data_IF_776619660447
#
_entry.id   IF_776619660447
#
_cell.length_a   1.000
_cell.length_b   1.000
_cell.length_c   1.000
_cell.angle_alpha   90.00
_cell.angle_beta   90.00
_cell.angle_gamma   90.00
#
_symmetry.space_group_name_H-M   'P 1'
#
loop_
_entity.id
_entity.type
_entity.pdbx_description
1 polymer ?
#
# COMPACT_ATOMS: atom_id res chain seq x y z
N UNK A 1 1.09 5.12 49.36
CA UNK A 1 -0.18 3.59 48.55
C UNK A 1 1.40 3.51 47.44
N UNK A 2 1.79 2.82 47.85
CA UNK A 2 3.27 2.12 47.04
C UNK A 2 2.49 1.13 45.70
N UNK A 3 2.44 1.81 44.60
CA UNK A 3 1.93 1.00 43.47
C UNK A 3 3.53 0.42 42.97
N UNK A 4 3.74 -0.69 44.06
CA UNK A 4 4.67 -1.52 43.19
C UNK A 4 4.10 -2.19 42.45
N UNK A 5 3.23 -2.65 41.41
CA UNK A 5 2.58 -3.33 40.57
C UNK A 5 4.17 -4.12 39.75
N UNK A 6 3.89 -5.56 40.25
CA UNK A 6 5.06 -6.45 39.60
C UNK A 6 4.63 -6.37 38.01
N UNK A 7 5.44 -5.84 37.35
CA UNK A 7 5.26 -5.51 35.89
C UNK A 7 5.25 -7.26 34.98
N UNK A 8 4.07 -7.32 34.77
CA UNK A 8 3.80 -8.73 34.48
C UNK A 8 3.79 -8.60 32.73
N UNK A 9 4.49 -9.35 32.07
CA UNK A 9 4.80 -9.02 30.66
C UNK A 9 4.18 -10.80 30.12
N UNK A 10 3.05 -10.30 29.62
CA UNK A 10 2.66 -11.18 29.09
C UNK A 10 3.27 -11.16 26.87
N UNK A 11 3.77 -12.61 26.94
CA UNK A 11 4.12 -12.52 25.54
C UNK A 11 3.65 -12.75 24.50
N UNK A 12 2.04 -13.34 25.00
CA UNK A 12 1.24 -13.59 23.81
C UNK A 12 0.79 -12.63 22.64
N UNK A 13 1.36 -11.24 23.23
CA UNK A 13 1.00 -10.15 22.46
C UNK A 13 2.34 -9.47 21.50
N UNK A 14 3.66 -10.31 22.00
CA UNK A 14 4.51 -10.41 21.06
C UNK A 14 4.49 -10.42 19.67
N UNK A 15 3.70 -11.44 19.00
CA UNK A 15 3.52 -12.29 17.84
C UNK A 15 4.70 -12.60 17.26
N UNK A 16 5.80 -12.58 17.07
CA UNK A 16 7.21 -12.54 16.91
C UNK A 16 7.30 -13.34 15.65
N UNK A 17 6.53 -14.48 15.28
CA UNK A 17 6.51 -15.13 14.12
C UNK A 17 5.27 -14.94 13.13
N UNK A 18 4.50 -14.30 13.73
CA UNK A 18 3.09 -13.87 13.21
C UNK A 18 3.65 -13.55 11.32
N UNK A 19 2.70 -13.73 10.64
CA UNK A 19 2.54 -13.56 9.22
C UNK A 19 2.02 -11.95 8.89
N UNK A 20 2.79 -10.63 8.96
CA UNK A 20 2.03 -9.24 9.12
C UNK A 20 1.57 -8.84 7.86
N UNK A 21 1.74 -9.85 7.13
CA UNK A 21 1.47 -9.60 5.28
C UNK A 21 0.16 -10.26 4.98
N UNK A 22 -0.24 -11.13 5.66
CA UNK A 22 -1.59 -11.49 5.15
C UNK A 22 -2.50 -10.28 4.27
N UNK A 23 -3.62 -10.82 3.67
CA UNK A 23 -4.85 -10.29 3.04
C UNK A 23 -4.55 -8.92 2.33
N UNK A 24 -4.91 -8.05 2.55
CA UNK A 24 -4.45 -6.79 1.90
C UNK A 24 -3.24 -6.13 2.87
N UNK A 25 -2.93 -6.27 4.04
CA UNK A 25 -1.63 -5.99 4.77
C UNK A 25 -0.47 -5.72 3.61
N UNK A 26 -0.59 -7.14 2.54
CA UNK A 26 0.77 -6.87 1.94
C UNK A 26 0.38 -5.58 0.85
N UNK A 27 -0.44 -4.83 0.76
CA UNK A 27 -0.14 -3.88 -0.02
C UNK A 27 0.72 -2.94 -0.05
N UNK A 28 1.24 -2.36 0.77
CA UNK A 28 2.11 -1.37 0.59
C UNK A 28 3.08 -1.31 2.24
N UNK A 29 4.21 -1.15 2.25
CA UNK A 29 5.62 -1.03 3.21
C UNK A 29 5.08 0.21 3.67
N UNK A 30 4.84 0.44 5.01
CA UNK A 30 4.56 1.70 5.26
C UNK A 30 5.32 1.64 6.96
N UNK A 31 5.97 2.52 7.64
CA UNK A 31 6.68 2.95 8.61
C UNK A 31 5.90 2.61 10.03
N UNK A 32 6.17 2.16 10.91
CA UNK A 32 5.37 2.27 12.14
C UNK A 32 3.98 1.56 12.13
N UNK A 33 3.87 0.56 11.38
CA UNK A 33 2.00 -0.21 11.39
C UNK A 33 2.26 -0.49 12.17
N UNK A 34 0.72 -0.84 12.67
CA UNK A 34 0.23 -1.97 13.71
C UNK A 34 0.47 -3.28 13.03
N UNK A 35 0.75 -4.49 14.09
CA UNK A 35 0.87 -5.66 13.92
C UNK A 35 -0.63 -6.04 13.42
N UNK A 36 -1.26 -6.62 12.20
CA UNK A 36 -2.58 -7.18 12.56
C UNK A 36 -3.00 -7.87 13.02
N UNK A 37 -2.22 -8.80 13.63
CA UNK A 37 -2.77 -9.85 15.05
C UNK A 37 -3.10 -9.00 16.37
N UNK A 38 -2.24 -7.96 16.65
CA UNK A 38 -2.78 -6.96 17.91
C UNK A 38 -4.09 -6.69 17.47
N UNK A 39 -4.16 -6.26 16.72
CA UNK A 39 -5.85 -5.38 16.26
C UNK A 39 -6.84 -6.25 15.88
N UNK A 40 -6.65 -7.06 15.68
CA UNK A 40 -7.77 -8.42 15.27
C UNK A 40 -7.77 -8.79 16.54
N UNK A 41 -6.76 -9.60 17.71
CA UNK A 41 -6.80 -9.98 19.06
C UNK A 41 -8.34 -9.02 19.66
N UNK A 42 -7.66 -7.29 19.74
CA UNK A 42 -8.28 -6.72 20.22
C UNK A 42 -9.77 -6.39 20.08
N UNK A 43 -10.14 -6.72 18.53
CA UNK A 43 -11.43 -6.82 18.51
C UNK A 43 -12.68 -7.78 18.78
N UNK A 44 -11.66 -8.93 18.79
CA UNK A 44 -11.73 -10.28 19.39
C UNK A 44 -12.26 -10.36 20.51
N UNK A 45 -11.75 -9.66 21.25
CA UNK A 45 -11.60 -9.47 22.98
C UNK A 45 -12.80 -8.31 23.48
N UNK A 46 -12.83 -7.26 22.66
CA UNK A 46 -13.31 -6.19 23.06
C UNK A 46 -14.28 -5.44 21.84
N UNK A 47 -14.63 -6.34 20.81
CA UNK A 47 -15.05 -6.16 19.58
C UNK A 47 -16.02 -6.78 19.12
N UNK A 48 -16.28 -7.50 19.78
CA UNK A 48 -17.32 -8.62 19.38
C UNK A 48 -19.01 -8.48 18.82
N UNK A 49 -19.05 -7.30 19.53
CA UNK A 49 -20.76 -7.14 19.28
C UNK A 49 -20.47 -5.54 18.75
N UNK A 50 -19.34 -4.70 18.19
CA UNK A 50 -19.17 -4.01 17.87
C UNK A 50 -20.14 -3.99 16.19
N UNK A 51 -20.51 -2.69 16.06
CA UNK A 51 -21.14 -2.42 14.75
C UNK A 51 -20.03 -1.39 13.90
N UNK A 52 -19.03 -0.93 14.41
CA UNK A 52 -18.58 0.17 14.23
C UNK A 52 -16.91 0.26 15.22
N UNK A 53 -16.08 1.04 14.17
CA UNK A 53 -14.48 0.87 14.78
C UNK A 53 -14.45 2.26 14.31
N UNK A 54 -14.06 3.03 15.38
CA UNK A 54 -13.40 4.36 14.50
C UNK A 54 -12.25 4.20 15.23
N UNK A 55 -11.28 4.27 14.17
CA UNK A 55 -9.75 4.89 14.28
C UNK A 55 -9.32 6.24 13.95
N UNK A 56 -8.71 7.07 15.20
CA UNK A 56 -8.87 8.36 14.44
C UNK A 56 -7.21 8.85 14.07
N UNK A 57 -6.91 7.51 13.93
CA UNK A 57 -5.05 7.48 13.19
C UNK A 57 -4.69 6.55 12.93
N UNK A 58 -5.24 6.13 11.81
CA UNK A 58 -6.05 4.61 11.33
C UNK A 58 -4.46 4.38 10.74
N UNK A 59 -3.63 5.58 9.79
CA UNK A 59 -1.80 5.15 9.12
C UNK A 59 -2.81 4.56 7.82
N UNK A 60 -2.29 3.24 7.52
CA UNK A 60 -2.53 2.28 6.24
C UNK A 60 -3.69 1.86 7.08
N UNK A 61 -4.38 2.01 7.58
CA UNK A 61 -5.85 1.44 7.63
C UNK A 61 -5.52 -0.24 8.38
N UNK A 62 -4.52 -0.44 9.11
CA UNK A 62 -4.73 -1.98 9.53
C UNK A 62 -5.88 -2.70 10.47
N UNK A 63 -6.34 -1.48 11.46
CA UNK A 63 -7.27 -1.83 11.97
C UNK A 63 -8.70 -1.51 11.64
N UNK A 64 -9.00 -1.09 10.30
CA UNK A 64 -9.73 -1.35 9.23
C UNK A 64 -10.08 -2.34 8.75
N UNK A 65 -8.84 -2.63 8.01
CA UNK A 65 -8.70 -4.40 7.82
C UNK A 65 -9.38 -5.32 8.07
N UNK A 66 -8.87 -5.44 9.82
CA UNK A 66 -9.46 -6.08 10.45
C UNK A 66 -10.45 -6.13 11.19
N UNK A 67 -11.12 -5.13 11.31
CA UNK A 67 -12.67 -4.78 11.34
C UNK A 67 -13.51 -5.55 10.46
N UNK A 68 -13.02 -5.09 9.44
CA UNK A 68 -14.30 -5.70 8.05
C UNK A 68 -13.74 -7.19 7.79
N UNK A 69 -13.04 -7.48 8.30
CA UNK A 69 -12.34 -8.89 8.70
C UNK A 69 -13.42 -9.83 9.21
N UNK A 70 -13.75 -9.20 10.47
CA UNK A 70 -14.54 -9.44 11.54
C UNK A 70 -16.22 -9.15 11.43
N UNK A 71 -16.23 -8.53 10.44
CA UNK A 71 -18.24 -7.91 10.01
C UNK A 71 -18.19 -6.77 10.44
N UNK A 72 -17.29 -6.13 11.20
CA UNK A 72 -17.34 -4.31 11.72
C UNK A 72 -17.12 -3.32 10.95
N UNK A 73 -18.08 -2.69 10.66
CA UNK A 73 -18.04 -1.42 9.84
C UNK A 73 -16.78 -0.78 10.07
N UNK A 74 -16.03 0.56 9.33
CA UNK A 74 -14.90 0.78 10.01
C UNK A 74 -14.83 2.44 9.68
N UNK A 75 -14.56 3.15 10.20
CA UNK A 75 -14.14 4.62 9.59
C UNK A 75 -12.63 4.99 10.32
N UNK A 76 -12.03 5.88 9.58
CA UNK A 76 -10.54 6.02 10.18
C UNK A 76 -10.00 7.29 9.35
N UNK A 77 -9.34 8.26 10.07
CA UNK A 77 -8.55 9.66 9.77
C UNK A 77 -6.93 9.38 9.91
N UNK A 78 -6.78 9.86 9.01
CA UNK A 78 -5.12 9.91 8.90
C UNK A 78 -4.73 11.19 8.16
N UNK A 79 -3.62 12.51 8.53
CA UNK A 79 -3.46 13.49 7.86
C UNK A 79 -2.95 13.38 7.00
N UNK A 80 -1.69 11.99 6.07
CA UNK A 80 -0.89 11.66 4.91
C UNK A 80 -1.95 11.30 4.60
N UNK A 81 -2.24 11.84 3.17
CA UNK A 81 -2.99 11.27 1.76
C UNK A 81 -2.64 10.25 1.75
N UNK A 82 -1.29 9.67 1.33
CA UNK A 82 -0.74 8.38 0.86
C UNK A 82 -1.81 7.21 1.60
N UNK A 83 -1.37 7.91 3.40
CA UNK A 83 -1.46 6.58 4.43
C UNK A 83 -3.06 6.41 3.73
N UNK A 84 -3.77 7.51 3.91
CA UNK A 84 -5.07 7.72 3.36
C UNK A 84 -5.98 6.39 1.97
N UNK A 85 -4.92 6.97 0.83
CA UNK A 85 -5.12 6.09 0.15
C UNK A 85 -4.27 4.81 0.10
N UNK A 86 -3.84 4.65 0.89
CA UNK A 86 -3.08 2.74 1.24
C UNK A 86 -4.67 2.43 2.17
N UNK A 87 -5.24 2.75 3.01
CA UNK A 87 -6.25 2.36 3.64
C UNK A 87 -7.63 2.13 3.07
N UNK A 88 -7.43 3.05 1.91
CA UNK A 88 -8.97 3.04 1.17
C UNK A 88 -8.68 2.12 0.18
N UNK A 89 -7.85 1.73 -0.49
CA UNK A 89 -7.14 0.46 -1.35
C UNK A 89 -7.21 -0.85 -0.48
N UNK A 90 -6.80 -0.67 0.61
CA UNK A 90 -6.44 -1.88 1.73
C UNK A 90 -8.19 -2.36 1.71
N UNK A 91 -9.18 -1.68 2.01
CA UNK A 91 -10.67 -1.96 2.27
C UNK A 91 -11.18 -1.78 0.91
N UNK A 92 -10.80 -1.69 -0.05
CA UNK A 92 -12.02 -1.77 -0.89
C UNK A 92 -11.76 -2.77 -1.81
N UNK A 93 -13.00 -3.85 -2.22
CA UNK A 93 -13.36 -4.98 -2.93
C UNK A 93 -13.23 -4.08 -4.01
N UNK A 94 -11.91 -5.51 -4.98
CA UNK A 94 -11.95 -5.22 -6.93
C UNK A 94 -12.48 -6.50 -6.62
N UNK A 95 -13.64 -6.86 -7.75
CA UNK A 95 -14.33 -7.91 -8.54
C UNK A 95 -12.71 -8.59 -8.64
N UNK A 96 -12.17 -9.55 -8.63
CA UNK A 96 -10.80 -10.04 -9.08
C UNK A 96 -10.77 -9.92 -10.58
N UNK A 97 -12.30 -10.75 -11.33
CA UNK A 97 -12.39 -10.93 -12.80
C UNK A 97 -11.96 -9.47 -13.51
N UNK A 98 -12.28 -8.36 -12.97
CA UNK A 98 -12.26 -6.89 -13.10
C UNK A 98 -10.30 -6.57 -13.09
N UNK A 99 -10.09 -6.65 -11.67
CA UNK A 99 -9.00 -6.47 -11.97
C UNK A 99 -7.65 -7.35 -12.71
N UNK A 100 -7.77 -8.79 -12.91
CA UNK A 100 -7.68 -9.53 -13.73
C UNK A 100 -7.05 -9.20 -15.32
N UNK A 101 -8.36 -8.30 -16.00
CA UNK A 101 -8.64 -7.61 -17.07
C UNK A 101 -7.10 -6.37 -17.12
N UNK A 102 -7.18 -5.88 -16.14
CA UNK A 102 -6.12 -4.53 -16.51
C UNK A 102 -4.96 -4.91 -16.12
N UNK A 103 -4.66 -5.82 -15.24
CA UNK A 103 -3.49 -6.38 -15.20
C UNK A 103 -2.94 -7.14 -16.27
N UNK A 104 -3.39 -7.46 -17.09
CA UNK A 104 -3.63 -8.38 -18.47
C UNK A 104 -2.82 -7.13 -19.27
N UNK A 105 -4.00 -5.63 -19.33
CA UNK A 105 -3.79 -4.74 -20.60
C UNK A 105 -2.34 -3.85 -19.91
N UNK A 106 -2.62 -3.62 -19.04
CA UNK A 106 -0.85 -3.17 -18.45
C UNK A 106 0.65 -4.31 -18.86
N UNK A 107 0.14 -5.58 -18.51
CA UNK A 107 1.39 -6.44 -19.40
C UNK A 107 1.51 -6.38 -21.01
N UNK A 108 0.42 -6.20 -21.74
CA UNK A 108 0.12 -6.33 -22.74
C UNK A 108 0.62 -4.62 -23.47
N UNK A 109 0.34 -3.86 -22.70
CA UNK A 109 1.29 -2.11 -23.18
C UNK A 109 2.55 -2.28 -22.97
N UNK A 110 2.62 -2.80 -21.61
CA UNK A 110 4.49 -2.63 -21.77
C UNK A 110 5.17 -3.82 -22.22
N UNK A 111 4.73 -4.59 -22.55
CA UNK A 111 5.05 -5.73 -23.64
C UNK A 111 5.50 -4.87 -25.23
N UNK A 112 4.54 -4.34 -25.60
CA UNK A 112 4.51 -3.64 -26.66
C UNK A 112 5.01 -2.59 -26.91
N UNK A 113 5.48 -1.70 -26.18
CA UNK A 113 7.00 -0.64 -25.61
C UNK A 113 8.35 -1.62 -25.69
N UNK A 114 8.26 -2.82 -24.78
CA UNK A 114 9.66 -3.18 -25.05
C UNK A 114 10.10 -3.86 -26.28
N UNK A 115 9.26 -4.20 -27.41
CA UNK A 115 9.13 -4.97 -28.53
C UNK A 115 9.29 -3.79 -29.51
N UNK A 116 9.49 -2.34 -29.07
CA UNK A 116 9.66 -1.05 -30.06
C UNK A 116 8.29 -1.25 -31.04
N UNK A 117 6.85 -1.91 -30.42
CA UNK A 117 5.57 -1.50 -31.19
C UNK A 117 4.72 -0.63 -30.91
N UNK A 118 5.23 -0.35 -29.65
CA UNK A 118 4.68 1.37 -29.72
C UNK A 118 5.79 2.51 -28.85
N UNK A 119 6.13 3.34 -29.64
CA UNK A 119 6.86 4.21 -29.26
C UNK A 119 6.02 5.53 -28.45
N UNK A 120 6.55 5.49 -27.43
CA UNK A 120 5.91 6.27 -25.94
C UNK A 120 6.89 7.43 -25.65
N UNK A 121 6.83 8.64 -25.89
CA UNK A 121 7.52 9.82 -25.13
C UNK A 121 6.80 10.21 -24.47
N UNK A 122 7.08 9.61 -23.04
CA UNK A 122 6.03 9.67 -21.52
C UNK A 122 6.81 11.37 -20.82
N UNK A 123 5.35 11.98 -20.50
CA UNK A 123 5.61 13.27 -19.91
C UNK A 123 6.77 13.18 -18.17
N UNK A 124 7.82 13.08 -18.27
CA UNK A 124 8.91 13.22 -17.16
C UNK A 124 8.51 14.20 -16.43
N UNK A 125 7.95 14.09 -15.04
CA UNK A 125 7.65 15.39 -14.05
C UNK A 125 8.71 15.76 -14.02
N UNK A 126 8.70 17.12 -13.86
CA UNK A 126 9.82 18.03 -13.27
C UNK A 126 9.55 18.71 -11.81
N UNK A 127 10.44 18.60 -11.22
CA UNK A 127 10.61 18.29 -9.74
C UNK A 127 11.90 18.77 -9.67
N UNK A 128 12.33 19.66 -8.47
CA UNK A 128 13.90 19.68 -7.66
C UNK A 128 14.34 18.70 -7.45
N UNK A 129 15.56 18.97 -7.74
CA UNK A 129 16.68 17.08 -7.54
C UNK A 129 16.20 15.78 -7.82
N UNK A 130 15.10 15.95 -9.11
CA UNK A 130 14.71 14.67 -10.14
C UNK A 130 15.78 13.87 -10.47
N UNK A 131 16.97 14.11 -10.82
CA UNK A 131 18.27 13.67 -10.89
C UNK A 131 19.32 13.43 -9.98
N UNK A 132 19.21 13.99 -8.88
CA UNK A 132 19.47 13.55 -7.66
C UNK A 132 19.28 12.18 -7.18
N UNK A 133 17.93 11.42 -7.07
CA UNK A 133 16.47 10.66 -6.63
C UNK A 133 16.63 9.81 -7.48
N UNK A 134 16.38 9.79 -8.72
CA UNK A 134 16.37 8.89 -9.88
C UNK A 134 17.43 8.96 -11.28
N UNK A 135 17.89 7.48 -11.91
CA UNK A 135 18.92 7.76 -13.41
C UNK A 135 17.48 7.82 -14.32
N UNK A 136 17.83 8.99 -15.43
CA UNK A 136 16.98 8.98 -16.25
C UNK A 136 16.11 8.04 -16.96
N UNK A 137 16.63 6.59 -17.24
CA UNK A 137 15.85 5.32 -17.56
C UNK A 137 14.95 4.99 -16.18
N UNK A 138 14.94 4.90 -15.45
CA UNK A 138 14.06 4.98 -14.26
C UNK A 138 12.60 5.90 -14.13
N UNK A 139 13.49 7.19 -14.27
CA UNK A 139 12.69 8.09 -14.54
C UNK A 139 11.62 7.80 -16.37
N UNK A 140 11.94 7.59 -16.83
CA UNK A 140 11.55 7.29 -18.52
C UNK A 140 10.27 5.98 -18.07
N UNK A 141 10.38 4.97 -17.16
CA UNK A 141 10.09 4.09 -16.80
C UNK A 141 8.64 4.39 -16.16
N UNK A 142 8.61 5.04 -14.75
CA UNK A 142 8.05 5.39 -14.15
C UNK A 142 7.10 6.13 -14.80
N UNK A 143 7.64 7.18 -15.55
CA UNK A 143 6.84 8.57 -16.45
C UNK A 143 5.73 7.64 -17.46
N UNK A 144 6.57 6.20 -17.84
CA UNK A 144 5.51 5.10 -18.96
C UNK A 144 4.34 4.60 -18.13
N UNK A 145 4.79 4.54 -16.95
CA UNK A 145 3.78 3.68 -16.17
C UNK A 145 2.73 5.00 -15.35
N UNK A 146 3.12 6.13 -15.14
CA UNK A 146 2.48 6.89 -14.47
C UNK A 146 1.13 7.31 -15.42
N UNK A 147 1.55 7.38 -16.68
CA UNK A 147 0.49 7.68 -18.00
C UNK A 147 -0.28 7.10 -18.23
N UNK A 148 -0.11 5.33 -17.87
CA UNK A 148 -1.17 3.99 -18.00
C UNK A 148 -2.12 4.46 -17.25
N UNK A 149 -1.69 4.26 -15.54
CA UNK A 149 -2.44 4.81 -14.49
C UNK A 149 -3.36 5.94 -14.81
N UNK A 150 -3.09 6.84 -15.46
CA UNK A 150 -3.74 8.19 -15.39
C UNK A 150 -4.89 7.99 -16.46
N UNK A 151 -4.70 7.08 -17.54
CA UNK A 151 -5.71 6.60 -18.45
C UNK A 151 -6.63 5.37 -17.89
N UNK A 152 -6.36 4.66 -16.39
CA UNK A 152 -7.11 4.33 -16.34
C UNK A 152 -8.52 5.00 -15.54
N UNK A 153 -10.07 4.19 -16.09
CA UNK A 153 -11.30 4.45 -16.59
C UNK A 153 -12.02 4.23 -14.83
N UNK A 154 -11.20 3.00 -14.40
CA UNK A 154 -12.26 2.73 -13.19
C UNK A 154 -11.17 3.39 -11.99
N UNK A 155 -11.92 3.84 -10.85
CA UNK A 155 -11.34 4.80 -9.84
C UNK A 155 -10.54 3.91 -9.17
N UNK A 156 -11.17 2.97 -8.80
CA UNK A 156 -11.01 1.80 -7.42
C UNK A 156 -9.32 1.05 -7.97
N UNK A 157 -9.98 0.81 -9.32
CA UNK A 157 -8.75 0.14 -9.73
C UNK A 157 -7.48 1.31 -9.99
N UNK A 158 -7.94 2.39 -10.55
CA UNK A 158 -6.72 3.21 -10.84
C UNK A 158 -6.12 3.26 -9.06
N UNK A 159 -6.96 3.46 -8.16
CA UNK A 159 -6.40 3.79 -6.92
C UNK A 159 -5.29 2.87 -6.53
N UNK A 160 -5.84 1.55 -6.73
CA UNK A 160 -5.00 -0.10 -6.48
C UNK A 160 -3.59 0.08 -7.41
N UNK A 161 -3.64 0.35 -8.78
CA UNK A 161 -2.44 1.05 -9.03
C UNK A 161 -1.53 2.01 -8.70
N UNK A 162 -1.86 3.08 -8.21
CA UNK A 162 -1.44 4.25 -7.66
C UNK A 162 -0.57 3.53 -6.44
N UNK A 163 -1.22 2.97 -5.61
CA UNK A 163 -0.51 1.93 -4.09
C UNK A 163 0.94 1.06 -4.44
N UNK A 164 0.13 0.16 -5.80
CA UNK A 164 1.69 0.25 -6.22
C UNK A 164 2.44 0.31 -6.65
N UNK A 165 2.43 1.52 -7.60
CA UNK A 165 3.26 2.32 -7.77
C UNK A 165 4.28 3.35 -6.91
N UNK A 166 3.48 3.66 -5.90
CA UNK A 166 3.51 4.37 -4.90
C UNK A 166 4.60 3.26 -4.39
N UNK A 167 4.96 2.03 -4.08
CA UNK A 167 5.61 1.46 -3.82
C UNK A 167 6.77 0.92 -4.57
N UNK A 168 6.68 0.80 -5.62
CA UNK A 168 7.62 0.65 -6.65
C UNK A 168 8.46 2.04 -6.78
N UNK A 169 7.24 3.19 -7.22
CA UNK A 169 9.04 5.10 -6.94
C UNK A 169 9.88 4.20 -5.62
N UNK A 170 9.36 4.48 -4.49
CA UNK A 170 10.08 4.41 -3.25
C UNK A 170 11.11 3.19 -3.76
N UNK A 171 11.54 2.03 -4.29
CA UNK A 171 12.32 1.02 -4.23
C UNK A 171 13.30 0.97 -5.38
N UNK A 172 12.58 1.81 -6.60
CA UNK A 172 13.41 2.40 -7.64
C UNK A 172 14.10 3.34 -7.52
N UNK A 173 14.00 4.16 -6.19
CA UNK A 173 14.70 5.76 -6.18
C UNK A 173 15.87 4.94 -5.70
N UNK A 174 17.17 5.94 -5.88
CA UNK A 174 18.24 5.84 -5.31
C UNK A 174 18.40 6.34 -3.72
N UNK A 175 17.52 5.60 -3.00
CA UNK A 175 17.73 5.70 -1.60
C UNK A 175 17.90 4.13 -1.12
N UNK A 176 18.41 4.18 0.18
CA UNK A 176 18.59 2.92 0.38
C UNK A 176 17.17 2.05 1.06
N UNK A 177 17.47 0.78 0.70
CA UNK A 177 15.44 0.42 0.86
C UNK A 177 15.61 -0.65 2.07
N UNK A 178 16.94 -0.58 3.15
CA UNK A 178 17.18 -1.01 4.20
C UNK A 178 16.37 -0.35 5.43
N UNK A 179 16.29 0.75 5.34
CA UNK A 179 15.13 1.83 6.05
C UNK A 179 14.65 2.81 5.58
N UNK A 180 13.34 3.22 6.70
CA UNK A 180 12.64 3.94 6.16
C UNK A 180 13.23 5.44 5.71
N UNK A 181 13.94 6.14 6.54
CA UNK A 181 14.68 7.15 6.81
C UNK A 181 15.14 7.51 5.01
N UNK A 182 15.50 9.02 4.77
CA UNK A 182 15.54 8.91 3.45
C UNK A 182 17.02 9.62 3.42
N UNK A 183 17.92 8.37 3.42
CA UNK A 183 19.40 8.19 3.17
C UNK A 183 19.67 7.67 1.93
N UNK A 184 20.24 8.56 1.34
CA UNK A 184 20.57 8.71 -0.61
C UNK A 184 21.61 7.19 -0.37
N UNK A 185 21.73 6.92 -0.98
CA UNK A 185 22.91 5.31 -1.61
C UNK A 185 24.12 5.80 -2.19
N UNK A 186 25.33 5.32 -1.72
CA UNK A 186 26.74 5.64 -2.27
C UNK A 186 27.17 5.76 -3.49
N UNK A 187 28.09 6.36 -4.01
CA UNK A 187 28.45 6.22 -5.63
C UNK A 187 28.65 5.01 -5.68
N UNK A 188 29.46 4.00 -5.09
CA UNK A 188 29.54 2.81 -5.12
C UNK A 188 28.04 1.76 -5.27
N UNK A 189 27.16 2.25 -4.30
CA UNK A 189 25.89 1.30 -4.62
C UNK A 189 25.12 1.59 -5.53
N UNK A 190 25.18 3.20 -6.58
CA UNK A 190 24.38 3.59 -7.36
C UNK A 190 25.23 3.09 -8.69
N UNK A 191 26.72 2.60 -8.41
CA UNK A 191 27.11 1.86 -9.53
C UNK A 191 26.02 0.58 -10.08
N UNK A 192 26.17 -0.25 -9.17
CA UNK A 192 25.56 -1.59 -8.82
C UNK A 192 23.89 -1.80 -9.30
N UNK A 193 23.30 -0.19 -8.59
CA UNK A 193 21.77 -0.53 -8.58
C UNK A 193 20.94 0.11 -9.84
N UNK A 194 20.59 -1.34 -10.46
CA UNK A 194 19.85 -1.35 -11.74
C UNK A 194 18.51 -1.95 -11.52
N UNK A 195 17.75 -0.96 -11.26
CA UNK A 195 16.41 -1.88 -10.61
C UNK A 195 15.92 -2.36 -12.16
N UNK A 196 15.02 -3.70 -12.28
CA UNK A 196 13.75 -3.26 -13.74
C UNK A 196 12.93 -2.91 -12.91
N UNK A 197 12.26 -1.63 -13.23
CA UNK A 197 11.00 -0.38 -12.83
C UNK A 197 9.60 -1.37 -13.61
N UNK A 198 9.78 -2.32 -14.66
CA UNK A 198 8.69 -2.74 -14.32
C UNK A 198 8.53 -4.41 -13.88
N UNK A 199 9.31 -4.43 -13.84
CA UNK A 199 9.68 -6.14 -13.17
C UNK A 199 8.77 -6.01 -11.88
N UNK A 200 9.32 -4.90 -11.01
CA UNK A 200 9.23 -4.54 -9.32
C UNK A 200 7.38 -4.07 -9.23
N UNK A 201 7.18 -3.48 -10.53
CA UNK A 201 5.79 -2.89 -10.34
C UNK A 201 4.89 -3.98 -10.82
N UNK A 202 5.30 -4.96 -11.62
CA UNK A 202 4.34 -6.81 -11.67
C UNK A 202 4.28 -7.57 -10.74
N UNK A 203 5.61 -7.20 -9.89
CA UNK A 203 5.75 -8.04 -8.74
C UNK A 203 5.23 -7.45 -7.73
N UNK A 204 4.26 -6.17 -7.33
CA UNK A 204 3.79 -5.34 -6.41
C UNK A 204 2.31 -5.98 -6.92
N UNK A 205 1.87 -5.52 -8.25
CA UNK A 205 0.83 -5.23 -8.70
C UNK A 205 0.31 -7.06 -8.54
N UNK A 206 0.29 -8.41 -8.59
CA UNK A 206 0.84 -9.94 -8.74
C UNK A 206 0.37 -9.96 -6.85
N UNK A 207 1.70 -9.44 -5.98
CA UNK A 207 1.84 -9.18 -4.60
C UNK A 207 -0.22 -9.03 -4.21
N UNK A 208 -0.58 -7.75 -4.56
CA UNK A 208 -1.79 -7.10 -3.94
C UNK A 208 -2.85 -7.62 -4.60
N UNK A 209 -3.00 -8.08 -6.09
CA UNK A 209 -4.37 -8.94 -6.21
C UNK A 209 -4.34 -10.28 -5.34
N UNK A 210 -3.39 -11.16 -5.43
CA UNK A 210 -3.33 -12.25 -4.76
C UNK A 210 -3.83 -12.02 -2.86
N UNK A 211 -2.85 -10.90 -1.97
CA UNK A 211 -4.03 -10.02 -1.66
C UNK A 211 -5.17 -9.72 -0.91
N UNK A 212 -6.02 -9.29 -2.06
CA UNK A 212 -7.01 -8.96 -2.25
C UNK A 212 -8.05 -10.42 -2.55
N UNK A 213 -7.37 -11.39 -3.26
CA UNK A 213 -8.40 -12.79 -3.30
C UNK A 213 -8.35 -12.99 -1.66
N UNK A 214 -7.37 -13.41 -0.98
CA UNK A 214 -7.54 -13.74 0.67
C UNK A 214 -8.06 -12.90 0.95
N UNK A 215 -8.44 -11.54 0.84
CA UNK A 215 -9.27 -10.74 1.90
C UNK A 215 -10.77 -11.05 1.62
N UNK A 216 -11.11 -10.98 0.17
CA UNK A 216 -12.53 -11.09 -0.46
C UNK A 216 -12.84 -12.46 0.23
N UNK A 217 -12.12 -13.69 0.00
CA UNK A 217 -12.44 -14.96 0.40
C UNK A 217 -12.76 -15.48 1.87
N UNK A 218 -12.43 -14.24 2.71
CA UNK A 218 -12.96 -14.04 4.32
C UNK A 218 -13.58 -13.01 4.87
N UNK A 219 -13.64 -11.67 3.90
CA UNK A 219 -14.82 -10.45 4.05
C UNK A 219 -16.42 -11.16 3.79
N UNK A 220 -16.99 -10.82 4.42
CA UNK A 220 -18.57 -10.27 4.38
C UNK A 220 -19.13 -9.61 3.10
N UNK A 221 -19.45 -9.53 2.74
CA UNK A 221 -19.88 -7.89 1.64
C UNK A 221 -20.82 -6.91 2.19
N UNK A 222 -20.94 -7.20 3.44
CA UNK A 222 -22.12 -6.23 4.52
C UNK A 222 -21.11 -4.79 5.10
N UNK A 223 -19.86 -5.33 5.37
CA UNK A 223 -19.45 -4.35 6.05
C UNK A 223 -18.29 -3.32 4.74
N UNK A 224 -18.37 -1.93 5.45
CA UNK A 224 -18.09 -0.67 4.45
C UNK A 224 -16.50 0.07 5.20
N UNK A 225 -15.94 0.48 4.65
CA UNK A 225 -15.02 1.25 5.21
C UNK A 225 -14.92 2.95 4.95
N UNK A 226 -14.87 3.81 5.52
CA UNK A 226 -14.56 5.15 4.97
C UNK A 226 -13.18 5.67 5.34
N UNK A 227 -12.54 6.83 4.44
CA UNK A 227 -11.30 7.45 5.85
C UNK A 227 -11.48 8.50 4.90
N UNK A 228 -11.26 9.51 6.28
CA UNK A 228 -11.49 11.03 5.97
C UNK A 228 -9.92 11.74 5.98
N UNK A 229 -9.83 12.80 5.89
CA UNK A 229 -8.51 13.71 6.00
C UNK A 229 -9.18 14.32 7.64
N UNK A 230 -7.72 14.90 8.07
CA UNK A 230 -8.45 15.93 8.86
C UNK A 230 -8.41 17.44 8.87
N UNK A 231 -8.72 17.59 7.66
CA UNK A 231 -9.08 19.01 7.58
C UNK A 231 -9.81 19.66 8.63
N UNK A 232 -9.31 20.29 9.91
CA UNK A 232 -10.51 21.04 10.65
C UNK A 232 -10.10 22.33 10.32
N UNK A 233 -9.02 22.62 9.69
CA UNK A 233 -8.35 24.17 9.47
C UNK A 233 -9.07 24.73 8.19
N UNK A 234 -9.81 24.50 6.80
CA UNK A 234 -10.53 25.06 6.35
C UNK A 234 -12.21 24.29 6.02
N UNK A 235 -12.88 24.89 7.28
CA UNK A 235 -14.72 24.70 7.03
C UNK A 235 -15.09 26.25 7.07
#
# INVERSE_FOLDING_TARGET
MQLISKKYRDETWDFRTANTKQYTHCFHSYPAMMIPQVAGRILDEFGKNAKLLFDPYCGTGTSLVEANLRNINAIGTDINPLARLIAKVKTTIIPLKLLDSYLKDFNDFVFSIRLGGKKVKPIIPNFKNIDYWFKKETQYWLAVIKEYIEEIDNEDVQDFFKVAFSETVREVSLTRNSEFKLYRMTPKQIEKFSPNVISIMIEKLIRNRNGMAEFISLKENKTFSQIYDFNTVYQ
#
